data_IF_666226230083
#
_entry.id   IF_666226230083
#
_cell.length_a   1.000
_cell.length_b   1.000
_cell.length_c   1.000
_cell.angle_alpha   90.00
_cell.angle_beta   90.00
_cell.angle_gamma   90.00
#
_symmetry.space_group_name_H-M   'P 1'
#
loop_
_entity.id
_entity.type
_entity.pdbx_description
1 polymer ?
#
# COMPACT_ATOMS: atom_id res chain seq x y z
N UNK A 1 12.30 -4.80 -24.84
CA UNK A 1 11.80 -3.82 -24.23
C UNK A 1 10.40 -4.40 -23.39
N UNK A 2 10.95 -4.61 -22.22
CA UNK A 2 10.37 -5.45 -21.37
C UNK A 2 9.28 -4.49 -20.48
N UNK A 3 8.15 -3.90 -21.55
CA UNK A 3 7.54 -3.25 -20.26
C UNK A 3 6.50 -3.66 -18.97
N UNK A 4 7.46 -3.28 -17.78
CA UNK A 4 6.54 -3.82 -16.40
C UNK A 4 5.17 -3.40 -16.43
N UNK A 5 4.44 -4.59 -16.74
CA UNK A 5 2.99 -4.80 -16.11
C UNK A 5 2.36 -3.95 -15.07
N UNK A 6 1.84 -2.79 -15.12
CA UNK A 6 1.39 -1.94 -14.16
C UNK A 6 0.72 -2.63 -13.25
N UNK A 7 0.88 -3.18 -11.91
CA UNK A 7 -0.02 -4.11 -11.03
C UNK A 7 -1.25 -3.29 -11.47
N UNK A 8 -2.39 -4.13 -12.08
CA UNK A 8 -3.68 -3.45 -11.67
C UNK A 8 -4.07 -3.32 -10.59
N UNK A 9 -4.11 -2.27 -9.62
CA UNK A 9 -4.85 -1.61 -8.64
C UNK A 9 -5.78 -0.98 -9.68
N UNK A 10 -7.05 -1.41 -9.12
CA UNK A 10 -8.48 -0.86 -10.26
C UNK A 10 -8.62 0.30 -9.03
N UNK A 11 -8.17 1.42 -8.49
CA UNK A 11 -7.97 2.42 -7.81
C UNK A 11 -9.66 3.29 -8.81
N UNK A 12 -9.52 3.12 -9.66
CA UNK A 12 -11.03 3.60 -10.23
C UNK A 12 -12.07 2.68 -9.44
N UNK A 13 -12.53 1.71 -9.88
CA UNK A 13 -13.67 1.12 -9.44
C UNK A 13 -14.20 1.25 -7.81
N UNK A 14 -12.99 1.45 -7.15
CA UNK A 14 -12.77 1.92 -5.52
C UNK A 14 -13.49 3.01 -5.13
N UNK A 15 -12.91 3.55 -6.02
CA UNK A 15 -13.37 5.42 -6.10
C UNK A 15 -14.82 5.56 -6.34
N UNK A 16 -15.09 4.92 -7.26
CA UNK A 16 -16.50 4.54 -7.73
C UNK A 16 -17.35 3.97 -6.59
N UNK A 17 -17.09 3.27 -6.06
CA UNK A 17 -17.93 2.48 -5.17
C UNK A 17 -17.98 3.15 -4.15
N UNK A 18 -16.38 4.26 -3.56
CA UNK A 18 -16.66 4.98 -2.33
C UNK A 18 -17.53 5.95 -2.55
N UNK A 19 -17.37 6.85 -3.48
CA UNK A 19 -18.91 8.25 -4.04
C UNK A 19 -19.65 7.19 -3.93
N UNK A 20 -20.31 6.19 -4.91
CA UNK A 20 -21.67 5.75 -4.44
C UNK A 20 -22.64 5.69 -2.96
N UNK A 21 -21.39 4.77 -2.23
CA UNK A 21 -21.52 4.61 -0.93
C UNK A 21 -22.11 6.55 -0.13
N UNK A 22 -21.15 7.25 -0.28
CA UNK A 22 -21.15 8.37 0.11
C UNK A 22 -22.27 9.33 -0.44
N UNK A 23 -22.62 9.25 -1.48
CA UNK A 23 -24.23 9.59 -2.13
C UNK A 23 -25.14 8.71 -1.60
N UNK A 24 -25.16 7.72 -1.23
CA UNK A 24 -26.36 6.78 -0.71
C UNK A 24 -26.39 7.07 1.10
N UNK A 25 -25.41 7.76 1.46
CA UNK A 25 -25.66 7.92 2.84
C UNK A 25 -25.91 9.05 3.21
N UNK A 26 -25.72 9.82 1.89
CA UNK A 26 -26.49 11.44 2.14
C UNK A 26 -27.73 11.55 1.67
N UNK A 27 -28.37 10.61 0.76
CA UNK A 27 -29.76 10.77 0.32
C UNK A 27 -30.42 10.36 1.76
N UNK A 28 -32.00 11.52 1.86
CA UNK A 28 -32.45 11.02 2.94
C UNK A 28 -33.25 10.07 2.88
N UNK A 29 -33.48 8.91 2.00
CA UNK A 29 -34.60 8.06 2.47
C UNK A 29 -33.41 7.00 3.00
N UNK A 30 -31.87 6.67 2.62
CA UNK A 30 -31.09 5.93 3.61
C UNK A 30 -30.77 6.53 4.98
N UNK A 31 -31.34 7.61 5.08
CA UNK A 31 -31.31 8.48 6.51
C UNK A 31 -32.57 8.07 7.26
N UNK A 32 -33.31 7.74 6.93
CA UNK A 32 -34.75 7.33 7.06
C UNK A 32 -35.05 5.89 7.33
N UNK A 33 -34.58 5.18 6.44
CA UNK A 33 -33.92 4.00 6.32
C UNK A 33 -33.52 3.24 7.52
N UNK A 34 -32.47 3.95 8.06
CA UNK A 34 -31.64 3.72 9.49
C UNK A 34 -32.33 4.07 10.60
N UNK A 35 -32.93 5.31 10.54
CA UNK A 35 -33.77 5.59 11.57
C UNK A 35 -35.30 4.94 11.95
N UNK A 36 -35.94 4.64 10.95
CA UNK A 36 -37.23 4.06 11.22
C UNK A 36 -36.90 2.49 11.24
N UNK A 37 -36.06 2.04 11.04
CA UNK A 37 -35.98 0.49 11.14
C UNK A 37 -35.05 0.46 12.45
N UNK A 38 -34.65 1.34 13.38
CA UNK A 38 -33.31 1.35 14.74
C UNK A 38 -32.36 0.37 14.53
N UNK A 39 -32.02 1.06 13.36
CA UNK A 39 -30.10 0.86 12.97
C UNK A 39 -28.93 1.15 13.19
N UNK A 40 -29.42 2.14 14.37
CA UNK A 40 -28.17 3.15 14.70
C UNK A 40 -27.28 2.43 15.48
N UNK A 41 -27.26 1.12 16.05
CA UNK A 41 -26.09 0.68 16.09
C UNK A 41 -25.35 0.18 15.21
N UNK A 42 -25.98 -0.53 14.34
CA UNK A 42 -25.43 -0.65 12.86
C UNK A 42 -24.55 0.29 12.74
N UNK A 43 -25.46 1.73 12.34
CA UNK A 43 -24.34 2.42 11.89
C UNK A 43 -23.33 3.30 12.82
N UNK A 44 -23.31 2.90 13.81
CA UNK A 44 -22.39 3.26 14.93
C UNK A 44 -21.33 2.41 15.19
N UNK A 45 -21.45 0.55 14.85
CA UNK A 45 -20.63 0.09 14.47
C UNK A 45 -19.55 -0.08 12.98
N UNK A 46 -20.37 0.54 11.95
CA UNK A 46 -20.01 0.71 10.85
C UNK A 46 -18.97 2.52 10.87
N UNK A 47 -19.52 3.21 11.84
CA UNK A 47 -19.18 4.56 11.68
C UNK A 47 -17.44 4.07 12.36
N UNK A 48 -18.04 3.52 13.62
CA UNK A 48 -16.29 3.06 13.74
C UNK A 48 -15.57 1.93 13.22
N UNK A 49 -15.76 1.16 12.04
CA UNK A 49 -15.11 0.32 11.26
C UNK A 49 -14.42 1.38 9.99
N UNK A 50 -15.40 2.09 10.12
CA UNK A 50 -14.47 3.07 9.25
C UNK A 50 -13.61 4.22 9.68
N UNK A 51 -13.65 4.39 10.48
CA UNK A 51 -12.73 5.01 11.47
C UNK A 51 -11.48 4.66 11.47
N UNK A 52 -11.50 3.26 12.23
CA UNK A 52 -10.31 1.95 12.62
C UNK A 52 -9.77 1.98 10.62
N UNK A 53 -10.71 1.88 9.48
CA UNK A 53 -9.63 1.82 8.36
C UNK A 53 -9.21 3.14 8.09
N UNK A 54 -9.49 4.14 8.27
CA UNK A 54 -8.92 5.60 8.03
C UNK A 54 -7.52 5.35 8.76
N UNK A 55 -7.37 4.93 10.08
CA UNK A 55 -6.02 4.75 11.13
C UNK A 55 -5.34 4.16 10.23
N UNK A 56 -6.16 2.82 9.58
CA UNK A 56 -5.30 1.65 8.97
C UNK A 56 -4.13 2.61 7.81
N UNK A 57 -5.13 3.12 7.14
CA UNK A 57 -4.96 3.72 5.68
C UNK A 57 -3.54 4.90 5.89
N UNK A 58 -3.53 5.69 6.88
CA UNK A 58 -2.86 6.56 7.55
C UNK A 58 -1.50 5.78 8.08
N UNK A 59 -1.76 4.68 8.26
CA UNK A 59 -0.50 4.03 9.03
C UNK A 59 0.55 3.52 8.18
N UNK A 60 -0.23 2.79 6.94
CA UNK A 60 0.17 2.18 5.80
C UNK A 60 0.64 3.40 4.78
N UNK A 61 0.29 4.35 4.71
CA UNK A 61 1.17 5.93 4.00
C UNK A 61 2.50 5.80 4.78
N UNK A 62 2.75 5.71 6.20
CA UNK A 62 3.64 6.30 7.04
C UNK A 62 4.42 5.16 6.19
N UNK A 63 4.24 3.79 6.47
CA UNK A 63 4.89 2.67 5.97
C UNK A 63 5.42 3.10 4.89
N UNK A 64 4.69 3.37 3.87
CA UNK A 64 4.97 3.32 2.28
C UNK A 64 6.25 4.70 2.29
N UNK A 65 5.76 5.60 2.85
CA UNK A 65 6.86 6.93 2.90
C UNK A 65 8.10 6.08 3.74
N UNK A 66 8.13 5.18 4.40
CA UNK A 66 9.42 5.12 5.24
C UNK A 66 10.08 3.88 3.53
N UNK A 67 9.16 3.40 2.98
CA UNK A 67 9.95 2.39 2.29
C UNK A 67 10.36 3.52 0.98
N UNK A 68 9.41 4.39 0.62
CA UNK A 68 9.83 5.54 -0.74
C UNK A 68 11.64 5.99 -0.07
N UNK A 69 11.67 6.48 1.06
CA UNK A 69 12.87 7.19 1.56
C UNK A 69 13.92 5.94 1.04
N UNK A 70 13.26 4.56 1.94
CA UNK A 70 14.36 3.71 1.52
C UNK A 70 15.00 3.04 -0.31
N UNK A 71 13.94 3.39 -1.21
CA UNK A 71 13.82 3.20 -2.38
C UNK A 71 15.00 4.30 -2.97
N UNK A 72 14.57 5.60 -2.58
CA UNK A 72 15.11 6.74 -3.04
C UNK A 72 16.57 6.49 -2.39
N UNK A 73 16.98 6.72 -1.55
CA UNK A 73 18.46 6.37 -0.83
C UNK A 73 19.65 5.08 -1.86
N UNK A 74 18.31 4.16 -2.42
CA UNK A 74 18.89 3.08 -2.95
C UNK A 74 19.40 3.61 -4.24
N UNK A 75 18.38 4.64 -4.82
CA UNK A 75 18.30 5.10 -6.34
C UNK A 75 19.45 6.09 -6.23
N UNK A 76 19.71 6.98 -5.28
CA UNK A 76 20.81 7.85 -5.24
C UNK A 76 22.25 7.14 -5.23
N UNK A 77 22.39 5.85 -4.59
CA UNK A 77 23.62 4.94 -4.64
C UNK A 77 23.63 4.46 -5.67
N UNK A 78 22.90 3.67 -6.77
CA UNK A 78 23.31 3.20 -7.98
C UNK A 78 23.57 4.17 -8.80
N UNK A 79 23.15 5.31 -9.04
CA UNK A 79 23.12 6.60 -9.86
C UNK A 79 24.51 7.29 -9.24
N UNK A 80 25.37 7.23 -8.28
CA UNK A 80 26.25 8.23 -8.13
C UNK A 80 27.54 6.74 -8.60
N UNK A 81 27.16 5.74 -8.27
CA UNK A 81 27.97 4.54 -8.76
C UNK A 81 28.19 4.11 -9.98
N UNK A 82 26.86 4.38 -10.77
CA UNK A 82 27.10 4.37 -12.32
C UNK A 82 28.19 5.70 -13.12
N UNK A 83 27.98 6.90 -12.45
CA UNK A 83 28.84 7.96 -12.78
C UNK A 83 30.35 7.69 -12.21
N UNK A 84 30.53 7.04 -11.58
CA UNK A 84 32.24 6.79 -11.06
C UNK A 84 32.58 5.82 -12.00
N UNK A 85 31.70 5.04 -12.47
CA UNK A 85 32.08 3.79 -12.98
C UNK A 85 32.53 4.31 -14.59
N UNK A 86 32.16 5.28 -14.54
CA UNK A 86 32.38 5.60 -16.29
C UNK A 86 33.79 6.63 -16.38
N UNK A 87 34.27 6.86 -15.05
CA UNK A 87 35.48 8.14 -15.21
C UNK A 87 36.85 6.83 -14.57
N UNK A 88 36.59 6.46 -13.49
CA UNK A 88 38.09 5.45 -13.52
C UNK A 88 37.78 3.92 -13.51
N UNK A 89 38.67 3.37 -14.62
CA UNK A 89 38.83 2.21 -14.56
C UNK A 89 39.61 1.22 -13.79
N UNK A 90 40.54 2.19 -13.00
CA UNK A 90 41.61 1.74 -11.97
C UNK A 90 41.32 2.32 -10.50
N UNK A 91 41.51 1.23 -9.76
CA UNK A 91 41.81 1.04 -8.15
C UNK A 91 40.53 1.60 -7.74
N UNK A 92 39.44 0.95 -7.17
CA UNK A 92 38.18 1.24 -5.98
C UNK A 92 38.50 0.00 -5.67
N UNK A 93 38.89 -0.67 -4.18
CA UNK A 93 38.23 -1.73 -3.63
C UNK A 93 37.75 -1.31 -2.22
N UNK A 94 36.45 -0.43 -2.57
CA UNK A 94 35.94 0.31 -1.37
C UNK A 94 34.51 -0.11 -1.59
N UNK A 95 34.17 -0.15 -0.40
CA UNK A 95 32.22 -0.32 -0.45
C UNK A 95 31.53 0.86 -0.52
N UNK A 96 31.65 0.86 -2.13
CA UNK A 96 31.02 2.37 -2.41
C UNK A 96 29.74 2.58 -2.03
N UNK A 97 28.96 1.58 -1.51
CA UNK A 97 28.05 1.71 -0.94
C UNK A 97 27.56 1.43 0.72
N UNK A 98 28.48 1.32 1.84
CA UNK A 98 28.67 1.35 3.01
C UNK A 98 27.75 2.95 3.73
N UNK A 99 27.74 4.08 3.15
CA UNK A 99 27.39 5.25 3.47
C UNK A 99 25.95 5.01 3.01
N UNK A 100 24.98 4.17 2.05
CA UNK A 100 23.75 3.87 1.94
C UNK A 100 23.02 2.69 3.01
N UNK A 101 24.00 2.28 3.81
CA UNK A 101 23.18 1.47 4.74
C UNK A 101 22.15 1.93 5.13
N UNK A 102 20.90 0.82 4.82
CA UNK A 102 19.52 1.09 5.45
C UNK A 102 18.54 0.19 6.20
N UNK A 103 18.19 0.73 7.54
CA UNK A 103 17.57 0.07 8.00
C UNK A 103 16.73 -0.28 8.26
N UNK A 104 16.67 -2.04 6.74
CA UNK A 104 15.19 -2.57 6.47
C UNK A 104 14.99 -3.98 7.08
N UNK A 105 15.44 -4.04 8.36
CA UNK A 105 15.22 -4.97 9.38
C UNK A 105 13.84 -4.36 10.20
N UNK A 106 14.00 -3.33 10.63
CA UNK A 106 13.00 -2.26 11.67
C UNK A 106 11.42 -2.09 10.61
N UNK A 107 12.45 -1.49 9.08
CA UNK A 107 11.12 -1.58 8.22
C UNK A 107 10.51 -2.82 8.16
N UNK A 108 10.54 -3.95 7.87
CA UNK A 108 10.80 -5.07 7.84
C UNK A 108 9.62 -5.71 8.79
N UNK A 109 10.28 -5.01 9.98
CA UNK A 109 9.53 -5.62 11.11
C UNK A 109 7.83 -4.72 11.33
N UNK A 110 8.22 -3.31 10.96
CA UNK A 110 6.61 -2.36 10.69
C UNK A 110 6.01 -2.86 9.78
N UNK A 111 6.29 -3.18 9.09
CA UNK A 111 5.60 -4.05 7.76
C UNK A 111 4.44 -5.21 8.33
N UNK A 112 5.45 -5.86 8.50
CA UNK A 112 5.04 -7.68 9.30
C UNK A 112 3.84 -7.18 10.23
N UNK A 113 4.19 -6.18 11.13
CA UNK A 113 3.40 -5.78 12.64
C UNK A 113 2.00 -5.13 12.05
N UNK A 114 2.28 -4.60 10.82
CA UNK A 114 0.44 -3.84 10.36
C UNK A 114 -0.24 -5.08 9.50
N UNK A 115 0.89 -5.83 8.63
CA UNK A 115 -0.01 -7.47 8.28
C UNK A 115 -0.89 -7.36 8.81
N UNK A 116 -0.19 -7.97 10.52
CA UNK A 116 -1.13 -8.62 11.71
C UNK A 116 -1.67 -8.02 11.65
N UNK A 117 -1.82 -6.65 11.98
CA UNK A 117 -2.99 -5.52 12.96
C UNK A 117 -3.92 -5.76 11.70
N UNK A 118 -4.27 -5.56 10.14
CA UNK A 118 -5.16 -5.72 9.42
C UNK A 118 -5.54 -6.85 9.18
N UNK A 119 -5.03 -8.39 9.14
CA UNK A 119 -5.80 -9.82 8.63
C UNK A 119 -6.55 -9.75 10.51
N UNK A 120 -5.87 -9.26 11.07
CA UNK A 120 -7.18 -9.69 12.75
C UNK A 120 -7.78 -8.33 12.84
N UNK A 121 -8.23 -7.59 12.24
CA UNK A 121 -9.37 -6.54 11.99
C UNK A 121 -10.69 -7.42 11.46
N UNK A 122 -10.27 -8.20 10.45
CA UNK A 122 -11.36 -9.49 9.73
C UNK A 122 -12.73 -9.22 10.60
N UNK A 123 -12.95 -9.06 12.09
CA UNK A 123 -14.36 -9.35 12.75
C UNK A 123 -14.85 -8.24 12.96
N UNK A 124 -14.51 -6.89 12.49
CA UNK A 124 -15.20 -5.62 13.31
C UNK A 124 -15.94 -4.89 12.06
N UNK A 125 -15.75 -5.55 10.80
CA UNK A 125 -16.63 -5.62 9.90
C UNK A 125 -17.63 -6.30 9.26
N UNK A 126 -17.29 -7.44 9.72
CA UNK A 126 -18.21 -8.85 10.24
C UNK A 126 -19.67 -8.91 11.33
N UNK A 127 -19.08 -7.76 12.06
CA UNK A 127 -20.64 -7.52 13.44
C UNK A 127 -21.27 -6.54 12.84
N UNK A 128 -21.33 -5.83 11.59
CA UNK A 128 -22.59 -4.88 11.34
C UNK A 128 -22.76 -5.66 10.19
N UNK A 129 -22.89 -6.93 9.65
CA UNK A 129 -23.36 -7.93 8.51
C UNK A 129 -24.49 -8.82 9.37
N UNK A 130 -24.73 -8.82 10.57
CA UNK A 130 -26.22 -9.11 11.24
C UNK A 130 -27.55 -8.65 10.18
N UNK A 131 -27.49 -7.79 9.30
CA UNK A 131 -28.55 -7.64 8.71
C UNK A 131 -29.33 -8.56 7.74
N UNK A 132 -30.56 -8.95 7.88
CA UNK A 132 -31.17 -10.27 7.24
C UNK A 132 -30.94 -9.91 5.58
N UNK A 133 -30.47 -10.85 4.89
CA UNK A 133 -30.26 -10.90 3.62
C UNK A 133 -31.46 -10.77 2.26
N UNK A 134 -32.84 -10.30 2.73
CA UNK A 134 -33.36 -9.88 2.29
C UNK A 134 -34.16 -7.90 2.01
N UNK A 135 -33.53 -7.36 2.83
CA UNK A 135 -34.26 -6.23 2.61
C UNK A 135 -33.53 -4.78 2.25
N UNK A 136 -32.40 -4.72 2.28
CA UNK A 136 -30.63 -3.86 2.29
C UNK A 136 -30.12 -3.89 1.78
N UNK A 137 -30.27 -3.78 0.24
CA UNK A 137 -28.98 -3.77 -0.37
C UNK A 137 -28.13 -2.28 -0.54
N UNK A 138 -28.91 -1.61 0.02
CA UNK A 138 -27.90 -0.10 0.31
C UNK A 138 -27.14 -0.29 1.17
N UNK A 139 -27.23 -0.93 2.39
CA UNK A 139 -26.48 -0.70 4.18
C UNK A 139 -25.82 -1.75 3.49
N UNK A 140 -25.91 -3.12 2.46
CA UNK A 140 -24.33 -3.91 2.81
C UNK A 140 -23.26 -3.46 1.51
N UNK A 141 -23.61 -2.57 0.77
CA UNK A 141 -22.78 -1.57 -0.08
C UNK A 141 -21.88 -0.65 0.47
N UNK A 142 -22.06 -0.14 2.16
CA UNK A 142 -20.97 -0.15 2.52
C UNK A 142 -20.07 -0.65 3.41
N UNK A 143 -20.72 -1.78 3.86
CA UNK A 143 -20.16 -3.06 4.51
C UNK A 143 -19.10 -3.59 3.10
N UNK A 144 -19.48 -3.51 2.35
CA UNK A 144 -18.84 -4.32 0.82
C UNK A 144 -17.34 -3.10 0.99
N UNK A 145 -17.78 -1.92 0.47
CA UNK A 145 -16.77 -0.66 0.77
C UNK A 145 -15.75 -0.58 1.64
N UNK A 146 -16.01 -1.55 2.72
CA UNK A 146 -15.25 -1.11 4.34
C UNK A 146 -14.27 -2.52 3.75
N UNK A 147 -14.40 -3.59 3.40
CA UNK A 147 -14.02 -4.73 2.62
C UNK A 147 -13.20 -4.65 1.50
N UNK A 148 -13.61 -3.68 0.21
CA UNK A 148 -12.40 -3.58 -0.49
C UNK A 148 -11.70 -2.47 -0.02
N UNK A 149 -11.63 -1.76 0.76
CA UNK A 149 -10.40 -0.68 0.57
C UNK A 149 -9.87 -1.85 2.07
N UNK A 150 -10.11 -2.35 3.19
CA UNK A 150 -9.46 -3.31 3.70
C UNK A 150 -8.10 -4.45 2.74
N UNK A 151 -8.90 -4.74 1.59
CA UNK A 151 -8.46 -5.48 0.68
C UNK A 151 -7.12 -4.90 -0.02
N UNK A 152 -7.38 -3.54 -0.34
CA UNK A 152 -6.58 -2.83 -0.93
C UNK A 152 -5.22 -2.35 0.17
N UNK A 153 -5.95 -1.68 0.98
CA UNK A 153 -4.38 -1.40 1.70
C UNK A 153 -3.69 -2.66 2.53
N UNK A 154 -4.09 -3.99 2.58
CA UNK A 154 -3.25 -5.14 2.83
C UNK A 154 -2.82 -5.30 1.80
N UNK A 155 -3.12 -5.41 0.70
CA UNK A 155 -2.04 -5.04 -1.19
C UNK A 155 -0.86 -4.28 -1.10
N UNK A 156 -1.60 -3.03 -0.80
CA UNK A 156 -0.55 -2.00 -0.99
C UNK A 156 0.60 -2.33 0.20
N UNK A 157 0.14 -2.79 1.67
CA UNK A 157 1.09 -3.12 2.79
C UNK A 157 2.35 -4.08 2.26
N UNK A 158 1.15 -5.28 1.56
CA UNK A 158 2.13 -6.66 1.46
C UNK A 158 3.28 -6.24 0.43
N UNK A 159 2.54 -5.24 -1.08
CA UNK A 159 3.61 -4.83 -1.72
C UNK A 159 4.95 -3.89 -1.35
N UNK A 160 5.03 -3.19 -0.10
CA UNK A 160 5.73 -2.77 0.58
C UNK A 160 7.44 -3.50 0.84
N UNK A 161 6.90 -5.43 1.30
CA UNK A 161 7.77 -6.66 1.41
C UNK A 161 8.81 -6.60 0.61
N UNK A 162 8.73 -6.39 -0.84
CA UNK A 162 9.04 -6.03 -2.33
C UNK A 162 9.34 -4.99 -3.06
N UNK A 163 9.17 -4.37 -2.18
CA UNK A 163 9.79 -2.36 -2.19
C UNK A 163 11.45 -2.44 -1.39
N UNK A 164 11.63 -2.99 -0.11
CA UNK A 164 12.05 -2.45 1.00
C UNK A 164 13.68 -3.53 0.47
N UNK A 165 13.44 -4.39 -0.72
CA UNK A 165 13.85 -5.65 -1.28
C UNK A 165 15.21 -4.98 -1.59
N UNK A 166 16.35 -6.23 -2.40
CA UNK A 166 17.41 -5.61 -3.03
C UNK A 166 17.27 -6.10 -4.64
N UNK A 167 17.41 -5.77 -5.50
CA UNK A 167 17.33 -6.29 -6.42
C UNK A 167 18.52 -7.22 -7.04
N UNK A 168 18.45 -8.71 -7.44
CA UNK A 168 19.31 -10.05 -7.46
C UNK A 168 19.52 -9.41 -8.87
N UNK A 169 20.87 -9.28 -9.14
CA UNK A 169 21.52 -9.47 -10.57
C UNK A 169 21.23 -10.95 -11.29
N UNK A 170 21.58 -11.74 -10.17
CA UNK A 170 21.37 -13.67 -11.02
C UNK A 170 20.41 -13.40 -10.81
N UNK A 171 19.71 -13.21 -12.42
CA UNK A 171 18.65 -13.37 -13.03
C UNK A 171 17.51 -14.70 -13.28
N UNK A 172 18.31 -15.73 -12.27
CA UNK A 172 17.14 -16.94 -11.89
C UNK A 172 16.08 -16.60 -10.88
N UNK A 173 15.25 -16.78 -11.46
CA UNK A 173 13.32 -17.01 -11.09
C UNK A 173 13.18 -18.09 -10.40
N UNK A 174 14.10 -17.89 -9.10
CA UNK A 174 13.74 -19.14 -8.87
C UNK A 174 12.20 -19.13 -7.99
N UNK A 175 11.39 -20.53 -8.86
CA UNK A 175 10.06 -20.57 -8.69
C UNK A 175 9.40 -19.99 -6.85
N UNK A 176 8.15 -19.19 -6.95
CA UNK A 176 7.62 -19.47 -5.81
C UNK A 176 6.71 -18.23 -5.80
N UNK A 177 8.20 -16.82 -6.02
CA UNK A 177 6.73 -15.45 -5.48
C UNK A 177 6.51 -14.94 -6.95
N UNK A 178 5.51 -14.96 -7.22
CA UNK A 178 4.90 -13.95 -8.25
C UNK A 178 3.81 -12.78 -7.65
N UNK A 179 5.29 -11.51 -6.85
CA UNK A 179 4.34 -10.67 -6.62
C UNK A 179 4.54 -9.72 -8.02
N UNK A 180 3.35 -9.63 -8.58
CA UNK A 180 3.56 -8.67 -9.93
C UNK A 180 3.90 -7.17 -10.09
N UNK A 181 3.54 -6.93 -8.55
CA UNK A 181 3.56 -5.43 -8.02
C UNK A 181 4.90 -5.10 -8.33
N UNK A 182 5.89 -6.02 -7.65
CA UNK A 182 7.72 -5.26 -7.49
C UNK A 182 8.50 -6.70 -7.44
N UNK A 183 8.96 -6.84 -8.76
CA UNK A 183 10.04 -7.97 -9.07
C UNK A 183 11.51 -7.20 -8.23
N UNK A 184 11.18 -7.31 -6.84
CA UNK A 184 12.66 -7.03 -6.35
C UNK A 184 12.65 -8.58 -5.55
N UNK A 185 13.79 -9.29 -5.98
CA UNK A 185 13.81 -10.11 -4.85
C UNK A 185 14.84 -9.21 -3.56
N UNK A 186 14.52 -10.30 -2.84
CA UNK A 186 15.54 -9.75 -0.89
C UNK A 186 16.64 -10.81 -1.47
N UNK A 187 17.97 -10.22 -1.70
CA UNK A 187 19.02 -11.18 -1.49
C UNK A 187 19.57 -10.74 0.26
N UNK A 188 20.02 -11.74 0.54
CA UNK A 188 20.38 -11.65 1.97
C UNK A 188 21.98 -10.90 2.15
N UNK A 189 21.96 -9.53 1.38
CA UNK A 189 22.94 -8.73 1.99
C UNK A 189 23.47 -7.69 2.53
N UNK A 190 23.26 -7.39 3.71
CA UNK A 190 23.65 -6.42 4.36
C UNK A 190 24.23 -5.39 3.98
N UNK A 191 25.32 -5.99 3.03
CA UNK A 191 26.44 -5.44 2.08
C UNK A 191 25.99 -5.19 0.74
N UNK A 192 25.57 -3.74 -0.18
CA UNK A 192 25.59 -3.52 -1.34
C UNK A 192 26.71 -3.95 -2.12
N UNK A 193 27.99 -4.72 -1.71
CA UNK A 193 29.11 -5.26 -2.10
C UNK A 193 29.09 -6.22 -3.24
N UNK A 194 27.80 -6.87 -3.17
CA UNK A 194 27.85 -7.49 -4.38
C UNK A 194 27.61 -6.69 -5.74
N UNK A 195 27.43 -5.44 -5.64
CA UNK A 195 27.14 -4.19 -6.83
C UNK A 195 28.25 -3.74 -7.52
N UNK A 196 29.45 -4.10 -6.00
CA UNK A 196 30.81 -3.53 -6.68
C UNK A 196 31.05 -4.24 -7.52
N UNK A 197 30.81 -6.01 -7.88
CA UNK A 197 31.20 -6.77 -8.77
C UNK A 197 30.31 -6.63 -10.36
N UNK A 198 29.12 -5.66 -10.52
CA UNK A 198 28.26 -5.64 -11.71
C UNK A 198 28.68 -4.44 -12.25
N UNK A 199 28.16 -5.62 -13.70
CA UNK A 199 28.60 -3.71 -15.13
C UNK A 199 27.85 -2.59 -14.51
N UNK A 200 28.32 -1.77 -15.18
CA UNK A 200 28.20 -0.40 -15.38
C UNK A 200 26.51 -0.38 -15.86
N UNK A 201 26.18 -1.64 -16.61
CA UNK A 201 24.98 -1.04 -17.93
C UNK A 201 23.65 -1.84 -17.09
N UNK A 202 24.07 -3.03 -15.88
CA UNK A 202 23.43 -3.74 -15.04
C UNK A 202 22.92 -2.83 -14.05
N UNK A 203 24.36 -1.58 -13.18
CA UNK A 203 23.91 -0.55 -12.41
C UNK A 203 22.72 0.34 -12.95
N UNK A 204 22.99 0.92 -14.17
CA UNK A 204 22.06 1.47 -14.80
C UNK A 204 20.79 1.10 -15.01
N UNK A 205 20.62 -0.44 -15.39
CA UNK A 205 19.47 -1.29 -15.59
C UNK A 205 18.46 -1.39 -14.46
N UNK A 206 19.02 -0.88 -13.25
CA UNK A 206 18.75 -1.04 -11.91
C UNK A 206 18.13 0.22 -11.44
N UNK A 207 18.55 0.85 -11.60
CA UNK A 207 18.19 2.77 -11.49
C UNK A 207 17.36 3.28 -12.16
N UNK A 208 17.31 2.83 -13.40
CA UNK A 208 15.95 2.84 -14.08
C UNK A 208 14.59 2.34 -13.68
N UNK A 209 14.49 0.92 -13.13
CA UNK A 209 13.54 -0.06 -12.43
C UNK A 209 13.38 0.99 -11.18
N UNK A 210 14.23 1.71 -10.48
CA UNK A 210 14.04 2.27 -9.02
C UNK A 210 12.77 3.78 -9.50
N UNK A 211 13.15 3.98 -10.77
CA UNK A 211 12.11 5.16 -10.87
C UNK A 211 11.08 4.78 -11.41
N UNK A 212 10.92 3.51 -12.24
CA UNK A 212 9.57 3.43 -12.52
C UNK A 212 8.70 2.50 -11.40
N UNK A 213 9.03 1.99 -10.37
CA UNK A 213 9.33 1.92 -8.85
C UNK A 213 8.40 2.80 -8.01
N UNK A 214 9.05 4.03 -8.03
CA UNK A 214 9.03 5.32 -7.46
C UNK A 214 7.61 5.90 -8.08
N UNK A 215 7.35 6.27 -9.48
CA UNK A 215 5.87 6.37 -9.83
C UNK A 215 4.38 6.14 -9.29
N UNK A 216 5.10 4.43 -9.47
CA UNK A 216 4.22 3.91 -8.76
C UNK A 216 3.46 3.66 -7.37
N UNK A 217 4.51 3.85 -6.72
CA UNK A 217 4.86 4.57 -5.03
C UNK A 217 4.17 5.50 -4.75
N UNK A 218 3.54 6.50 -5.59
CA UNK A 218 3.16 7.78 -5.84
C UNK A 218 1.86 7.66 -5.76
N UNK A 219 1.43 6.90 -6.86
CA UNK A 219 0.23 6.44 -6.62
C UNK A 219 -0.83 5.36 -5.98
N UNK A 220 0.06 5.16 -5.17
CA UNK A 220 -0.05 3.69 -4.12
C UNK A 220 -0.44 5.25 -2.78
N UNK A 221 0.44 5.85 -2.53
CA UNK A 221 0.59 7.31 -1.87
C UNK A 221 -0.57 8.01 -1.67
N UNK A 222 -0.98 8.43 -2.80
CA UNK A 222 -1.90 9.22 -3.12
C UNK A 222 -3.21 8.34 -2.97
N UNK A 223 -3.16 7.27 -3.37
CA UNK A 223 -4.81 6.24 -3.35
C UNK A 223 -4.98 6.05 -1.72
N UNK A 224 -3.84 5.82 -0.96
CA UNK A 224 -3.89 5.99 0.45
C UNK A 224 -4.54 6.82 1.07
N UNK A 225 -3.93 8.12 0.83
CA UNK A 225 -4.77 9.41 1.31
C UNK A 225 -5.80 10.12 0.52
N UNK A 226 -5.83 9.62 -0.51
CA UNK A 226 -7.88 9.51 -0.85
C UNK A 226 -8.62 8.63 -0.20
N UNK A 227 -8.41 7.39 0.10
CA UNK A 227 -9.17 5.77 1.07
C UNK A 227 -9.00 6.68 2.29
N UNK A 228 -8.24 7.89 2.88
CA UNK A 228 -8.24 7.89 4.30
C UNK A 228 -9.34 9.34 4.17
N UNK A 229 -9.20 9.74 3.54
CA UNK A 229 -10.39 11.39 2.96
C UNK A 229 -11.90 10.83 2.96
N UNK A 230 -11.78 9.88 2.00
CA UNK A 230 -13.32 9.29 1.62
C UNK A 230 -13.97 8.28 3.07
N UNK A 231 -13.32 7.75 3.47
CA UNK A 231 -13.56 6.96 4.91
C UNK A 231 -14.06 7.86 6.06
N UNK A 232 -13.08 9.33 6.31
CA UNK A 232 -13.83 10.32 7.13
C UNK A 232 -15.20 10.86 6.74
N UNK A 233 -14.94 10.95 5.57
CA UNK A 233 -16.45 11.48 4.93
C UNK A 233 -17.60 10.50 5.32
N UNK A 234 -17.79 9.30 5.20
CA UNK A 234 -18.17 8.37 5.25
C UNK A 234 -18.55 8.00 6.71
N UNK A 235 -17.62 8.29 7.54
CA UNK A 235 -18.03 8.58 8.99
C UNK A 235 -18.59 9.63 9.52
N UNK A 236 -18.51 10.46 8.92
CA UNK A 236 -18.93 12.16 9.40
C UNK A 236 -20.41 11.86 8.55
N UNK A 237 -21.06 11.19 7.63
CA UNK A 237 -22.15 10.94 7.20
C UNK A 237 -23.14 10.42 8.19
N UNK A 238 -22.47 9.03 8.26
CA UNK A 238 -23.00 8.03 9.50
C UNK A 238 -23.39 8.76 10.95
N UNK A 239 -22.14 9.44 11.18
CA UNK A 239 -22.83 10.31 12.51
C UNK A 239 -23.89 11.54 12.83
N UNK A 240 -24.15 12.10 11.08
CA UNK A 240 -24.66 12.88 11.10
C UNK A 240 -26.12 12.34 11.29
N UNK A 241 -25.80 11.32 10.74
CA UNK A 241 -27.40 10.50 10.71
C UNK A 241 -27.93 10.35 12.25
N UNK A 242 -26.90 9.42 13.06
CA UNK A 242 -27.07 9.46 14.67
C UNK A 242 -27.50 10.15 15.36
N UNK A 243 -27.11 11.78 15.00
CA UNK A 243 -26.99 12.87 16.00
C UNK A 243 -28.38 13.72 15.78
N UNK A 244 -29.37 13.28 14.18
CA UNK A 244 -30.48 13.61 13.76
C UNK A 244 -31.36 13.47 14.34
#
# INVERSE_FOLDING_TARGET
MYQMSRPEFDFDALRELHDSVNRLLHSPHTKLEIIHHGREKWANEVSEASLKMADSCAAAKDLLLLAKEHLLSLQFAFRRIAATATETAADHAGNHFEPYRLPRKQLKKAILKRLNSLKGMKNTCLAAASLQPDEDQNLAAVVELLKEVRATTLMIVRSLLSLIALPNPDGKTGSGRKDPVFRLKLTRVDSLSFWDKCEATEIRSVAKRLEEVETVVEDMEAELDHMFRRLVRTRASLLNILTT
#
